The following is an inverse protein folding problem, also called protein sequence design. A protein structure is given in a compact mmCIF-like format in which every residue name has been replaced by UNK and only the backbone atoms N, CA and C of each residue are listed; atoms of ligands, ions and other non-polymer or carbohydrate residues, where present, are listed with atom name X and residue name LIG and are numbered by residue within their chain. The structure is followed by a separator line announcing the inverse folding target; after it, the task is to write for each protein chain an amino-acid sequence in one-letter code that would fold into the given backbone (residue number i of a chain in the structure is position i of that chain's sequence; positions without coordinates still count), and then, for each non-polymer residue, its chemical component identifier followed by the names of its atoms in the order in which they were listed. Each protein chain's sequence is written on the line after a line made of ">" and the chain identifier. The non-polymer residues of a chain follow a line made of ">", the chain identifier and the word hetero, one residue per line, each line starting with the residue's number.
data_IF_630334420930
#
_entry.id   IF_630334420930
#
_cell.length_a   1.000
_cell.length_b   1.000
_cell.length_c   1.000
_cell.angle_alpha   90.00
_cell.angle_beta   90.00
_cell.angle_gamma   90.00
#
_symmetry.space_group_name_H-M   'P 1'
#
loop_
_entity.id
_entity.type
_entity.pdbx_description
1 polymer ?
#
# COMPACT_ATOMS: atom_id res chain seq x y z
N UNK A 1 -19.27 -0.82 -8.56
CA UNK A 1 -18.73 0.60 -9.41
C UNK A 1 -19.69 0.95 -10.55
N UNK A 2 -21.01 1.09 -10.56
CA UNK A 2 -21.85 1.47 -11.60
C UNK A 2 -21.19 2.51 -12.70
N UNK A 3 -21.19 2.54 -13.84
CA UNK A 3 -20.63 3.33 -15.01
C UNK A 3 -22.17 4.46 -15.28
N UNK A 4 -22.28 5.38 -14.84
CA UNK A 4 -23.24 6.50 -15.13
C UNK A 4 -22.66 7.85 -15.58
N UNK A 5 -23.38 8.34 -16.24
CA UNK A 5 -22.50 9.87 -16.45
C UNK A 5 -22.58 10.31 -14.87
N UNK A 6 -21.85 11.56 -14.99
CA UNK A 6 -21.57 12.15 -13.48
C UNK A 6 -22.41 12.66 -13.11
N UNK A 7 -23.87 13.39 -13.71
CA UNK A 7 -25.36 13.67 -13.49
C UNK A 7 -25.96 12.63 -13.14
N UNK A 8 -26.21 11.68 -13.13
CA UNK A 8 -26.59 10.31 -12.54
C UNK A 8 -25.88 9.54 -11.53
N UNK A 9 -24.76 9.76 -11.17
CA UNK A 9 -23.78 9.56 -10.12
C UNK A 9 -24.04 9.84 -9.06
N UNK A 10 -24.61 11.71 -8.96
CA UNK A 10 -24.91 12.03 -7.65
C UNK A 10 -25.90 11.59 -7.25
N UNK A 11 -27.13 10.99 -8.05
CA UNK A 11 -28.61 10.63 -7.64
C UNK A 11 -28.46 9.16 -7.04
N UNK A 12 -27.80 8.48 -7.19
CA UNK A 12 -26.99 6.78 -6.95
C UNK A 12 -26.79 7.24 -5.33
N UNK A 13 -27.18 5.88 -4.85
CA UNK A 13 -26.30 5.39 -3.39
C UNK A 13 -25.06 5.17 -3.46
N UNK A 14 -24.79 5.18 -2.34
CA UNK A 14 -23.36 5.05 -1.67
C UNK A 14 -22.74 4.08 -2.03
N UNK A 15 -23.46 2.68 -2.42
CA UNK A 15 -23.01 1.34 -2.29
C UNK A 15 -22.80 0.91 -4.07
N UNK A 16 -23.62 1.62 -4.95
CA UNK A 16 -23.53 1.88 -6.36
C UNK A 16 -21.96 2.18 -6.76
N UNK A 17 -21.32 3.36 -6.00
CA UNK A 17 -20.61 4.13 -6.39
C UNK A 17 -18.85 3.44 -5.16
N UNK A 18 -19.29 3.22 -4.66
CA UNK A 18 -17.87 2.52 -3.79
C UNK A 18 -18.06 1.16 -3.49
N UNK A 19 -16.47 0.59 -3.07
CA UNK A 19 -16.14 -0.47 -2.72
C UNK A 19 -15.52 -0.44 -1.39
N UNK A 20 -16.39 -1.47 -0.27
CA UNK A 20 -16.04 -1.32 1.18
C UNK A 20 -14.07 -2.05 1.28
N UNK A 21 -13.18 -1.37 0.60
CA UNK A 21 -12.15 -2.12 1.15
C UNK A 21 -10.80 -0.12 0.32
N UNK A 22 -9.76 -0.54 0.82
CA UNK A 22 -8.83 0.57 1.03
C UNK A 22 -8.81 0.76 -0.50
N UNK A 23 -8.73 2.32 -0.81
CA UNK A 23 -8.69 2.48 -2.70
C UNK A 23 -9.69 1.89 -3.03
N UNK A 24 -10.88 1.27 -2.61
CA UNK A 24 -12.16 1.13 -3.05
C UNK A 24 -12.55 2.22 -4.45
N UNK A 25 -13.44 1.78 -5.79
CA UNK A 25 -13.67 2.59 -6.15
C UNK A 25 -12.60 3.39 -7.64
N UNK A 26 -11.06 3.13 -7.17
CA UNK A 26 -10.12 3.85 -7.56
C UNK A 26 -8.67 2.73 -8.28
N UNK A 27 -8.39 1.30 -7.40
CA UNK A 27 -7.75 0.68 -7.73
C UNK A 27 -8.33 -0.70 -7.52
N UNK A 28 -7.62 -1.67 -8.31
CA UNK A 28 -8.39 -2.97 -7.99
C UNK A 28 -7.68 -4.09 -7.33
N UNK A 29 -8.14 -5.11 -6.58
CA UNK A 29 -7.90 -5.79 -5.40
C UNK A 29 -6.78 -6.33 -5.82
N UNK A 30 -6.37 -6.98 -6.57
CA UNK A 30 -4.73 -7.11 -6.98
C UNK A 30 -3.85 -5.89 -6.89
N UNK A 31 -4.10 -4.70 -7.46
CA UNK A 31 -3.05 -3.54 -7.49
C UNK A 31 -2.90 -3.47 -5.84
N UNK A 32 -3.89 -3.07 -5.54
CA UNK A 32 -4.13 -2.65 -3.80
C UNK A 32 -3.11 -3.84 -3.00
N UNK A 33 -3.42 -5.51 -3.33
CA UNK A 33 -2.13 -6.41 -2.32
C UNK A 33 -0.88 -5.86 -2.90
N UNK A 34 -0.69 -6.39 -4.12
CA UNK A 34 0.71 -5.76 -4.32
C UNK A 34 1.14 -4.63 -4.07
N UNK A 35 0.42 -3.73 -3.85
CA UNK A 35 1.06 -2.56 -3.02
C UNK A 35 1.52 -2.67 -1.62
N UNK A 36 0.32 -2.75 -1.08
CA UNK A 36 0.70 -3.62 0.38
C UNK A 36 1.83 -3.98 0.92
N UNK A 37 1.76 -5.18 -0.06
CA UNK A 37 2.77 -6.51 0.12
C UNK A 37 4.46 -5.47 -0.11
N UNK A 38 4.36 -5.00 -1.55
CA UNK A 38 5.66 -4.02 -1.63
C UNK A 38 6.31 -3.22 -0.53
N UNK A 39 4.99 -2.26 -0.04
CA UNK A 39 5.32 -1.59 0.81
C UNK A 39 5.92 -1.78 2.02
N UNK A 40 5.09 -3.20 2.07
CA UNK A 40 5.97 -3.65 3.59
C UNK A 40 7.27 -4.24 3.24
N UNK A 41 7.29 -5.19 2.41
CA UNK A 41 8.89 -5.52 1.90
C UNK A 41 9.88 -4.69 2.40
N UNK A 42 9.65 -3.19 1.55
CA UNK A 42 10.35 -2.46 1.70
C UNK A 42 10.80 -1.79 2.77
N UNK A 43 9.68 -1.48 3.53
CA UNK A 43 10.26 -1.06 4.73
C UNK A 43 10.62 -2.16 5.97
N UNK A 44 10.57 -3.41 5.53
CA UNK A 44 11.45 -4.81 6.04
C UNK A 44 12.85 -4.75 5.90
N UNK A 45 13.31 -4.54 4.39
CA UNK A 45 14.22 -4.11 4.06
C UNK A 45 15.17 -3.06 4.05
N UNK A 46 14.45 -1.79 4.47
CA UNK A 46 15.10 -1.05 5.17
C UNK A 46 15.79 -0.90 6.80
N UNK A 47 14.97 -1.72 7.33
CA UNK A 47 15.58 -2.25 8.92
C UNK A 47 16.61 -3.31 9.04
N UNK A 48 16.50 -4.11 7.78
CA UNK A 48 17.67 -5.16 7.99
C UNK A 48 18.96 -4.19 7.30
N UNK A 49 19.11 -3.75 6.45
CA UNK A 49 19.76 -2.78 5.84
C UNK A 49 20.17 -1.48 7.18
N UNK A 50 20.07 -1.30 8.17
CA UNK A 50 20.27 -0.51 9.12
C UNK A 50 20.80 -1.15 9.78
N UNK A 51 20.51 -2.37 10.44
CA UNK A 51 21.10 -3.79 11.38
C UNK A 51 21.96 -3.76 10.91
N UNK A 52 22.41 -4.30 9.55
CA UNK A 52 23.20 -4.49 9.08
C UNK A 52 24.50 -4.17 9.20
N UNK A 53 24.18 -2.47 8.90
CA UNK A 53 25.25 -1.16 8.58
C UNK A 53 25.48 -1.04 10.44
N UNK A 54 24.72 -1.32 11.50
CA UNK A 54 24.89 -0.67 12.85
C UNK A 54 26.18 -2.23 13.35
N UNK A 55 26.05 -3.67 12.58
CA UNK A 55 26.84 -4.70 12.80
C UNK A 55 28.29 -4.23 12.31
N UNK A 56 28.18 -3.76 11.54
CA UNK A 56 29.64 -3.43 10.58
C UNK A 56 30.31 -2.61 11.41
N UNK A 57 29.39 -1.40 11.91
CA UNK A 57 30.57 -0.73 12.74
C UNK A 57 30.93 -0.96 14.11
N UNK A 58 29.96 -1.87 14.69
CA UNK A 58 30.42 -2.64 16.12
C UNK A 58 31.82 -3.47 15.98
N UNK A 59 31.42 -4.04 15.28
CA UNK A 59 32.48 -5.22 14.57
C UNK A 59 33.81 -4.54 13.88
N UNK A 60 33.95 -3.66 13.39
CA UNK A 60 35.04 -2.64 13.37
C UNK A 60 35.69 -1.79 13.97
N UNK A 61 35.20 -1.59 14.76
CA UNK A 61 35.50 -0.78 16.53
C UNK A 61 36.05 -1.72 17.39
N UNK A 62 35.79 -3.18 17.25
CA UNK A 62 36.14 -4.13 18.22
C UNK A 62 37.34 -4.77 17.71
N UNK A 63 37.57 -4.26 16.59
CA UNK A 63 39.07 -4.87 15.81
C UNK A 63 40.42 -3.55 16.05
#
# INVERSE_FOLDING_TARGET
>A
ITHARPRELSALSKRHKTVTRTYGGSRCGKCVRNRISRAFLIEEQKIVAKVLKAQQITTKSAK
#
